data_IF_071072126361
#
_entry.id   IF_071072126361
#
_cell.length_a   1.000
_cell.length_b   1.000
_cell.length_c   1.000
_cell.angle_alpha   90.00
_cell.angle_beta   90.00
_cell.angle_gamma   90.00
#
_symmetry.space_group_name_H-M   'P 1'
#
loop_
_entity.id
_entity.type
_entity.pdbx_description
1 polymer ?
#
# COMPACT_ATOMS: atom_id res chain seq x y z
N UNK A 1 -2.06 13.72 -7.14
CA UNK A 1 -0.22 12.95 -6.20
C UNK A 1 -0.72 14.39 -4.87
N UNK A 2 -1.28 13.49 -3.60
CA UNK A 2 -1.17 14.17 -2.58
C UNK A 2 0.45 14.06 -1.97
N UNK A 3 1.04 15.08 -1.75
CA UNK A 3 1.87 14.86 -0.73
C UNK A 3 1.71 14.47 0.49
N UNK A 4 2.88 13.54 1.13
CA UNK A 4 2.49 13.06 2.37
C UNK A 4 3.04 14.20 3.30
N UNK A 5 2.04 14.52 4.50
CA UNK A 5 2.34 16.02 5.18
C UNK A 5 3.97 15.79 5.71
N UNK A 6 4.47 17.19 6.22
CA UNK A 6 6.01 17.60 6.54
C UNK A 6 6.24 16.82 7.92
N UNK A 7 7.24 16.17 7.84
CA UNK A 7 7.85 15.84 9.14
C UNK A 7 8.13 16.44 10.11
N UNK A 8 7.42 16.46 11.11
CA UNK A 8 7.47 17.42 12.27
C UNK A 8 6.68 18.12 13.05
N UNK A 9 5.52 17.54 12.84
CA UNK A 9 3.81 17.86 14.07
C UNK A 9 3.40 16.14 13.30
N UNK A 10 3.65 15.06 14.23
CA UNK A 10 3.02 13.86 14.12
C UNK A 10 1.18 14.12 13.71
N UNK A 11 1.02 13.57 12.80
CA UNK A 11 -0.58 13.58 12.55
C UNK A 11 -1.06 13.27 13.32
N UNK A 12 -2.46 13.49 13.85
CA UNK A 12 -3.25 13.16 14.86
C UNK A 12 -4.29 11.96 14.84
N UNK A 13 -4.50 11.29 15.41
CA UNK A 13 -5.50 10.32 15.02
C UNK A 13 -6.82 10.05 14.24
N UNK A 14 -7.31 11.22 14.39
CA UNK A 14 -8.48 12.06 13.60
C UNK A 14 -8.20 12.07 12.09
N UNK A 15 -6.92 12.69 11.97
CA UNK A 15 -6.48 13.03 10.34
C UNK A 15 -5.91 11.91 9.79
N UNK A 16 -5.24 10.59 10.76
CA UNK A 16 -5.26 9.42 10.29
C UNK A 16 -6.08 8.99 9.91
N UNK A 17 -7.36 8.83 10.07
CA UNK A 17 -8.88 7.72 9.90
C UNK A 17 -8.67 8.71 8.70
N UNK A 18 -8.91 10.17 8.56
CA UNK A 18 -9.12 10.45 7.13
C UNK A 18 -8.55 10.42 5.89
N UNK A 19 -7.33 9.88 6.30
CA UNK A 19 -5.93 9.75 5.37
C UNK A 19 -6.32 8.27 5.05
N UNK A 20 -6.42 7.40 5.95
CA UNK A 20 -7.01 6.20 4.81
C UNK A 20 -8.32 6.49 4.40
N UNK A 21 -9.36 7.20 4.57
CA UNK A 21 -10.73 7.03 4.41
C UNK A 21 -10.53 7.50 2.71
N UNK A 22 -9.51 8.60 2.54
CA UNK A 22 -9.30 9.41 1.30
C UNK A 22 -8.33 8.65 0.37
N UNK A 23 -7.43 7.83 0.99
CA UNK A 23 -6.09 7.25 0.09
C UNK A 23 -6.75 5.75 -0.45
N UNK A 24 -7.31 4.85 0.72
CA UNK A 24 -7.64 3.67 0.39
C UNK A 24 -9.67 3.29 -0.07
N UNK A 25 -10.45 4.86 0.07
CA UNK A 25 -11.41 4.81 0.34
C UNK A 25 -12.75 3.57 1.24
N UNK A 26 -11.61 3.73 2.11
CA UNK A 26 -11.56 2.84 3.66
C UNK A 26 -11.03 2.67 4.32
N UNK A 27 -11.19 2.81 5.77
CA UNK A 27 -10.78 2.89 7.03
C UNK A 27 -10.52 1.48 7.78
N UNK A 28 -8.94 0.78 7.65
CA UNK A 28 -8.26 -0.45 8.24
C UNK A 28 -9.06 -0.45 9.33
N UNK A 29 -9.53 -1.65 10.03
CA UNK A 29 -10.22 -1.81 11.27
C UNK A 29 -9.37 -1.65 12.60
N UNK A 30 -7.85 -1.66 12.32
CA UNK A 30 -7.04 -1.77 13.16
C UNK A 30 -6.97 0.07 13.11
N UNK A 31 -7.08 0.74 12.22
CA UNK A 31 -7.25 2.32 12.33
C UNK A 31 -8.29 2.67 13.11
N UNK A 32 -9.59 2.01 13.13
CA UNK A 32 -10.75 2.36 13.36
C UNK A 32 -10.76 2.08 15.00
N UNK A 33 -10.02 0.60 15.47
CA UNK A 33 -9.65 0.41 16.80
C UNK A 33 -9.09 1.36 17.68
N UNK A 34 -7.41 1.34 16.68
CA UNK A 34 -6.59 2.14 17.53
C UNK A 34 -7.47 3.92 18.36
N UNK A 35 -7.85 4.09 16.68
CA UNK A 35 -8.35 5.45 17.20
C UNK A 35 -9.01 5.85 18.05
N UNK A 36 -10.22 4.91 18.55
CA UNK A 36 -11.54 5.52 19.40
C UNK A 36 -10.44 4.26 20.80
N UNK A 37 -9.47 3.67 20.70
CA UNK A 37 -8.85 3.00 22.17
C UNK A 37 -7.77 3.37 22.36
N UNK A 38 -6.63 4.03 21.62
CA UNK A 38 -5.37 4.22 21.66
C UNK A 38 -4.92 4.78 20.56
N UNK A 39 -5.34 6.41 21.26
CA UNK A 39 -4.94 6.99 20.00
C UNK A 39 -3.40 7.58 19.56
N UNK A 40 -2.67 7.59 20.61
CA UNK A 40 -1.24 8.08 20.94
C UNK A 40 -0.45 6.73 19.86
N UNK A 41 -0.79 5.37 20.18
CA UNK A 41 -0.39 3.93 19.32
C UNK A 41 -0.81 4.03 17.73
N UNK A 42 -1.90 4.76 17.13
CA UNK A 42 -2.15 4.71 15.95
C UNK A 42 -1.17 5.99 15.29
N UNK A 43 -1.10 7.28 16.08
CA UNK A 43 0.09 8.21 15.54
C UNK A 43 1.14 7.54 15.58
N UNK A 44 1.77 6.94 16.38
CA UNK A 44 3.31 6.39 16.37
C UNK A 44 3.43 5.36 15.42
N UNK A 45 2.19 4.26 15.00
CA UNK A 45 1.78 4.03 13.72
C UNK A 45 2.20 4.52 12.50
N UNK A 46 1.75 5.44 12.43
CA UNK A 46 1.70 5.99 11.89
C UNK A 46 3.08 6.96 11.32
N UNK A 47 3.60 7.56 12.08
CA UNK A 47 4.57 7.92 12.45
C UNK A 47 5.95 7.21 11.76
N UNK A 48 5.93 5.90 12.14
CA UNK A 48 7.00 4.82 11.89
C UNK A 48 6.74 4.67 9.98
N UNK A 49 5.54 4.32 9.81
CA UNK A 49 4.78 4.11 8.66
C UNK A 49 5.27 5.09 7.38
N UNK A 50 5.20 6.33 8.44
CA UNK A 50 5.75 7.80 7.19
C UNK A 50 6.52 7.97 6.79
N UNK A 51 7.90 7.62 8.24
CA UNK A 51 8.83 7.87 8.11
C UNK A 51 9.93 6.85 6.93
N UNK A 52 9.16 5.74 6.52
CA UNK A 52 9.34 4.58 5.51
C UNK A 52 8.91 4.88 4.23
N UNK A 53 7.73 5.50 3.92
CA UNK A 53 6.75 5.58 2.82
C UNK A 53 7.22 6.70 1.99
N UNK A 54 7.89 7.22 1.90
CA UNK A 54 8.78 8.31 1.37
C UNK A 54 9.25 8.00 -0.03
N UNK A 55 9.08 8.78 -0.91
CA UNK A 55 9.72 8.29 -2.53
C UNK A 55 11.31 8.71 -2.32
N UNK A 56 11.83 8.51 -3.49
CA UNK A 56 13.77 9.09 -3.17
C UNK A 56 13.87 10.44 -3.76
N UNK A 57 12.81 11.48 -4.90
CA UNK A 57 13.01 12.54 -4.25
C UNK A 57 12.50 13.33 -3.10
N UNK A 58 12.00 12.64 -2.34
CA UNK A 58 11.76 12.97 -0.65
C UNK A 58 12.86 12.59 0.24
N UNK A 59 13.68 11.81 -0.09
CA UNK A 59 14.75 11.12 0.91
C UNK A 59 14.60 10.11 1.19
N UNK A 60 13.73 9.03 0.23
CA UNK A 60 13.84 7.72 0.50
C UNK A 60 14.70 6.61 -0.20
N UNK A 61 15.29 5.79 0.55
CA UNK A 61 16.47 4.89 -0.29
C UNK A 61 15.76 4.19 -1.49
N UNK A 62 14.35 3.72 -1.38
CA UNK A 62 13.81 2.98 -2.28
C UNK A 62 12.76 4.03 -3.10
N UNK A 63 12.97 3.31 -4.20
CA UNK A 63 11.82 4.13 -5.08
C UNK A 63 10.34 3.71 -4.46
N UNK A 64 9.45 4.57 -4.69
CA UNK A 64 7.94 3.88 -4.03
C UNK A 64 7.57 3.09 -4.48
N UNK A 65 7.43 3.23 -5.42
CA UNK A 65 6.83 2.11 -6.26
C UNK A 65 7.06 0.57 -5.71
N UNK A 66 8.23 0.30 -5.76
CA UNK A 66 9.09 -1.29 -4.53
C UNK A 66 8.63 -0.96 -3.78
N UNK A 67 8.81 -0.26 -2.86
CA UNK A 67 8.18 -0.17 -1.49
C UNK A 67 6.76 -1.17 -1.19
N UNK A 68 5.45 0.11 -2.65
CA UNK A 68 4.68 -0.84 -2.71
C UNK A 68 4.25 -2.04 -3.14
N UNK A 69 5.47 -2.90 -3.82
CA UNK A 69 5.44 -3.84 -4.29
C UNK A 69 5.99 -4.91 -3.44
N UNK A 70 6.58 -4.51 -2.69
CA UNK A 70 7.04 -5.56 -1.34
C UNK A 70 5.84 -5.32 -0.15
N UNK A 71 5.05 -4.55 -0.02
CA UNK A 71 3.55 -4.65 0.91
C UNK A 71 2.68 -5.60 -0.38
N UNK A 72 2.49 -5.85 -1.05
CA UNK A 72 1.89 -6.48 -1.75
C UNK A 72 2.34 -8.18 -1.83
N UNK A 73 3.63 -8.33 -1.66
CA UNK A 73 4.00 -9.46 -1.50
C UNK A 73 3.76 -9.93 -0.37
N UNK A 74 4.14 -9.10 0.42
CA UNK A 74 4.01 -9.63 2.35
C UNK A 74 2.66 -9.80 2.69
N UNK A 75 1.89 -8.48 2.28
CA UNK A 75 0.63 -8.90 2.76
C UNK A 75 -0.39 -10.34 1.84
N UNK A 76 0.16 -11.15 1.02
CA UNK A 76 -0.34 -12.12 0.10
C UNK A 76 -0.05 -13.51 1.02
N UNK A 77 1.51 -13.17 1.43
CA UNK A 77 2.16 -14.17 2.31
C UNK A 77 1.12 -14.20 3.74
N UNK A 78 0.63 -13.06 3.96
CA UNK A 78 -0.05 -12.78 5.63
C UNK A 78 -1.60 -13.18 5.04
N UNK A 79 -2.00 -13.41 4.15
CA UNK A 79 -3.21 -13.21 4.09
C UNK A 79 -4.21 -12.12 4.11
N UNK A 80 -3.82 -10.88 4.18
CA UNK A 80 -4.22 -10.07 4.06
C UNK A 80 -4.60 -9.43 2.37
N UNK A 81 -5.67 -9.88 2.77
CA UNK A 81 -6.35 -9.51 0.92
C UNK A 81 -6.61 -7.96 0.77
N UNK A 82 -7.04 -7.17 1.76
CA UNK A 82 -7.62 -6.45 1.40
C UNK A 82 -6.61 -4.95 1.31
N UNK A 83 -5.28 -5.50 2.29
CA UNK A 83 -4.21 -5.01 1.81
C UNK A 83 -3.30 -5.23 0.89
N UNK A 84 -3.25 -6.34 0.34
CA UNK A 84 -2.91 -6.75 -0.78
C UNK A 84 -3.14 -5.91 -2.49
N UNK A 85 -4.72 -5.97 -2.29
CA UNK A 85 -5.21 -5.14 -3.19
C UNK A 85 -4.95 -3.35 -2.77
N UNK A 86 -5.24 -2.53 -2.04
CA UNK A 86 -5.01 -1.47 -1.62
C UNK A 86 -3.52 -1.03 -2.47
N UNK A 87 -2.70 -1.76 -2.02
CA UNK A 87 -0.85 -1.54 -2.21
C UNK A 87 -0.67 -2.03 -3.51
N UNK A 88 -1.57 -2.84 -4.03
CA UNK A 88 -1.03 -2.86 -5.94
C UNK A 88 -1.71 -1.73 -6.30
N UNK A 89 -2.63 -1.11 -6.18
CA UNK A 89 -3.33 0.40 -6.40
C UNK A 89 -2.07 1.18 -6.10
N UNK A 90 -1.92 1.18 -5.49
CA UNK A 90 -0.77 2.49 -4.74
C UNK A 90 1.01 2.05 -5.39
N UNK A 91 0.81 0.74 -5.66
CA UNK A 91 2.23 0.72 -6.60
C UNK A 91 2.11 1.33 -8.12
N UNK A 92 1.01 0.89 -8.71
CA UNK A 92 0.86 1.33 -9.97
C UNK A 92 0.20 2.85 -10.09
N UNK A 93 -0.22 3.57 -8.82
CA UNK A 93 0.03 4.86 -8.90
C UNK A 93 1.38 5.59 -8.42
N UNK A 94 2.51 4.95 -8.06
CA UNK A 94 3.59 5.41 -8.04
C UNK A 94 4.08 4.91 -9.34
N UNK A 95 4.00 4.03 -9.85
CA UNK A 95 4.35 4.23 -11.15
C UNK A 95 5.36 2.44 -11.99
N UNK A 96 5.06 1.64 -10.91
CA UNK A 96 5.24 0.36 -11.37
C UNK A 96 4.24 -0.20 -12.45
N UNK A 97 4.99 -1.03 -13.03
CA UNK A 97 3.68 -1.66 -14.12
C UNK A 97 3.23 -3.05 -13.71
N UNK A 98 2.34 -3.21 -14.05
CA UNK A 98 1.99 -4.79 -13.50
C UNK A 98 2.83 -6.02 -14.13
N UNK A 99 3.76 -5.91 -14.94
CA UNK A 99 4.75 -6.76 -15.46
C UNK A 99 5.56 -7.18 -14.46
N UNK A 100 6.20 -6.10 -13.59
CA UNK A 100 7.13 -5.50 -12.43
C UNK A 100 6.59 -6.06 -11.16
N UNK A 101 5.27 -6.31 -10.94
CA UNK A 101 4.14 -6.75 -10.24
C UNK A 101 4.34 -8.26 -10.65
N UNK A 102 3.98 -8.92 -11.58
CA UNK A 102 3.98 -10.21 -11.40
C UNK A 102 5.60 -11.03 -11.93
N UNK A 103 6.31 -10.56 -11.96
CA UNK A 103 7.69 -11.21 -11.59
C UNK A 103 7.43 -11.07 -10.17
N UNK A 104 6.95 -10.13 -9.20
CA UNK A 104 7.55 -10.06 -8.03
C UNK A 104 6.52 -11.60 -6.95
N UNK A 105 5.74 -10.90 -7.22
CA UNK A 105 4.51 -12.01 -7.13
C UNK A 105 4.98 -13.57 -7.53
N UNK A 106 5.58 -13.83 -8.98
CA UNK A 106 6.12 -15.30 -8.91
C UNK A 106 6.87 -15.59 -8.00
N UNK A 107 8.08 -14.49 -7.81
CA UNK A 107 9.27 -14.90 -6.92
C UNK A 107 8.60 -15.40 -5.55
N UNK A 108 7.37 -14.57 -5.01
CA UNK A 108 6.80 -14.88 -4.04
C UNK A 108 6.20 -16.39 -3.84
N UNK A 109 5.64 -16.96 -5.47
CA UNK A 109 4.67 -17.67 -4.85
C UNK A 109 6.20 -18.70 -5.08
N UNK A 110 6.99 -18.86 -5.75
CA UNK A 110 8.34 -19.97 -5.99
C UNK A 110 8.81 -20.41 -4.76
N UNK A 111 8.90 -19.44 -3.56
CA UNK A 111 9.46 -19.61 -2.08
C UNK A 111 8.28 -19.91 -1.32
N UNK A 112 6.81 -19.36 -1.73
CA UNK A 112 5.63 -19.88 -0.28
C UNK A 112 4.66 -20.62 -0.97
N UNK A 113 4.76 -21.09 -2.15
CA UNK A 113 3.74 -21.48 -2.68
C UNK A 113 2.70 -20.98 -3.43
N UNK A 114 2.39 -21.88 -4.10
CA UNK A 114 0.89 -21.69 -5.05
C UNK A 114 0.40 -20.87 -4.91
N UNK A 115 -0.49 -21.50 -3.98
CA UNK A 115 -1.92 -21.13 -2.86
C UNK A 115 -1.79 -19.95 -2.41
N UNK A 116 -0.62 -19.45 -2.27
CA UNK A 116 -0.59 -17.34 -1.67
C UNK A 116 -1.22 -17.20 -2.99
N UNK A 117 -0.50 -17.15 -4.16
CA UNK A 117 -0.57 -16.64 -5.32
C UNK A 117 -1.77 -16.66 -5.25
N UNK A 118 -2.55 -17.70 -5.44
CA UNK A 118 -4.13 -18.27 -5.47
C UNK A 118 -4.52 -17.20 -5.09
N UNK A 119 -4.81 -17.38 -3.75
CA UNK A 119 -5.68 -17.06 -3.01
C UNK A 119 -5.86 -15.32 -2.62
N UNK A 120 -4.99 -14.85 -2.56
CA UNK A 120 -4.06 -13.60 -2.37
C UNK A 120 -3.82 -12.65 -3.39
N UNK A 121 -2.26 -13.38 -4.12
CA UNK A 121 -1.61 -12.58 -5.38
C UNK A 121 -2.41 -12.53 -6.38
N UNK A 122 -3.17 -13.24 -6.80
CA UNK A 122 -4.42 -12.95 -7.86
C UNK A 122 -5.38 -11.62 -7.61
N UNK A 123 -5.91 -11.97 -6.78
CA UNK A 123 -6.61 -10.52 -6.41
C UNK A 123 -6.09 -9.23 -6.44
N UNK A 124 -4.94 -9.22 -5.47
CA UNK A 124 -4.03 -7.80 -5.98
C UNK A 124 -2.70 -7.67 -7.25
N UNK A 125 -2.91 -8.70 -8.05
CA UNK A 125 -2.76 -8.20 -9.51
C UNK A 125 -4.31 -8.03 -10.28
N UNK A 126 -5.37 -8.47 -10.14
CA UNK A 126 -6.12 -7.70 -11.11
C UNK A 126 -6.71 -6.49 -10.68
N UNK A 127 -6.49 -5.79 -8.90
CA UNK A 127 -6.64 -4.57 -8.59
C UNK A 127 -5.13 -3.94 -9.48
N UNK A 128 -4.20 -4.49 -9.21
CA UNK A 128 -3.44 -3.21 -10.14
C UNK A 128 -3.66 -3.01 -11.72
N UNK A 129 -4.01 -4.19 -12.39
CA UNK A 129 -4.52 -4.38 -13.60
C UNK A 129 -5.73 -3.43 -14.50
N UNK A 130 -6.78 -3.30 -13.03
CA UNK A 130 -7.72 -2.29 -13.03
C UNK A 130 -6.75 -0.75 -12.89
N UNK A 131 -6.19 -0.60 -12.21
CA UNK A 131 -5.58 0.86 -11.96
C UNK A 131 -5.02 0.99 -13.00
N UNK A 132 -4.46 0.18 -13.40
CA UNK A 132 -3.22 0.19 -14.70
C UNK A 132 -4.12 0.93 -16.11
N UNK A 133 -5.28 0.14 -15.99
CA UNK A 133 -6.27 1.07 -17.35
C UNK A 133 -6.71 1.74 -17.33
N UNK A 134 -6.84 2.06 -15.64
CA UNK A 134 -7.91 3.30 -15.65
C UNK A 134 -7.00 4.69 -15.89
N UNK A 135 -5.44 4.59 -15.62
CA UNK A 135 -4.14 5.57 -15.76
C UNK A 135 -4.57 5.48 -17.45
N UNK A 136 -4.46 4.46 -18.25
CA UNK A 136 -4.28 4.66 -19.64
C UNK A 136 -5.50 4.95 -20.47
N UNK A 137 -6.73 5.38 -19.75
CA UNK A 137 -8.54 5.89 -20.18
C UNK A 137 -7.87 7.39 -19.97
N UNK A 138 -6.95 7.57 -19.06
CA UNK A 138 -7.02 9.27 -18.76
C UNK A 138 -6.26 10.04 -19.26
N UNK A 139 -4.96 9.32 -19.81
CA UNK A 139 -4.25 9.75 -21.09
C UNK A 139 -4.70 9.82 -22.47
N UNK A 140 -5.56 9.42 -22.75
CA UNK A 140 -6.30 9.80 -24.09
C UNK A 140 -7.27 10.71 -24.32
#
# INVERSE_FOLDING_TARGET
MTALPPCGTGMKSAEIVRYFEKNLGWVPDFADILSRYKPDTLESYFAMRSSVMKDTPQGGALPLKFKEILYVVLDSITNNTEGAMAHARAAIKAGATTEELAEALIIMAMLTGMPRLEVVGTKAFRAAEEEEKKKKKKKK
#
